data_IF_130994277500
#
_entry.id   IF_130994277500
#
_cell.length_a   1.000
_cell.length_b   1.000
_cell.length_c   1.000
_cell.angle_alpha   90.00
_cell.angle_beta   90.00
_cell.angle_gamma   90.00
#
_symmetry.space_group_name_H-M   'P 1'
#
loop_
_entity.id
_entity.type
_entity.pdbx_description
1 polymer ?
#
# COMPACT_ATOMS: atom_id res chain seq x y z
N UNK A 1 -0.76 10.72 24.01
CA UNK A 1 -0.85 11.44 23.18
C UNK A 1 -0.85 10.83 21.57
N UNK A 2 -2.57 11.26 21.22
CA UNK A 2 -2.74 10.03 20.03
C UNK A 2 -2.70 10.46 19.22
N UNK A 3 -1.69 9.89 18.10
CA UNK A 3 -1.85 10.72 16.41
C UNK A 3 -2.66 10.06 15.79
N UNK A 4 -3.34 10.53 14.82
CA UNK A 4 -4.19 10.45 13.81
C UNK A 4 -3.46 10.15 12.52
N UNK A 5 -3.83 8.78 12.30
CA UNK A 5 -2.94 8.57 10.80
C UNK A 5 -4.13 8.45 9.86
N UNK A 6 -3.53 8.92 8.51
CA UNK A 6 -4.35 8.70 7.28
C UNK A 6 -4.90 7.42 7.76
N UNK A 7 -5.72 6.81 6.61
CA UNK A 7 -6.38 5.57 6.38
C UNK A 7 -5.05 4.45 5.44
N UNK A 8 -4.16 4.05 6.99
CA UNK A 8 -3.45 3.39 6.00
C UNK A 8 -3.64 2.31 6.37
N UNK A 9 -2.98 1.23 5.10
CA UNK A 9 -3.62 -0.38 5.02
C UNK A 9 -2.01 -0.87 4.63
N UNK A 10 -2.30 -1.93 5.70
CA UNK A 10 -1.30 -3.41 4.85
C UNK A 10 -1.68 -3.52 3.86
N UNK A 11 -0.68 -3.79 2.92
CA UNK A 11 -1.51 -4.22 1.55
C UNK A 11 -0.12 -5.01 0.99
N UNK A 12 -0.10 -6.24 -0.04
CA UNK A 12 0.45 -6.98 -0.68
C UNK A 12 1.17 -6.13 -2.03
N UNK A 13 1.98 -5.67 -2.13
CA UNK A 13 2.26 -5.10 -3.35
C UNK A 13 3.18 -5.57 -4.29
N UNK A 14 3.07 -5.65 -5.71
CA UNK A 14 4.21 -5.86 -7.03
C UNK A 14 5.11 -4.69 -6.83
N UNK A 15 6.45 -5.00 -6.27
CA UNK A 15 7.33 -4.32 -6.39
C UNK A 15 8.59 -4.30 -7.72
N UNK A 16 7.79 -4.91 -8.96
CA UNK A 16 8.25 -5.42 -10.24
C UNK A 16 9.73 -6.72 -9.38
N UNK A 17 9.72 -7.24 -11.14
CA UNK A 17 10.44 -8.60 -10.63
C UNK A 17 9.90 -9.64 -10.66
N UNK A 18 9.01 -9.51 -9.89
CA UNK A 18 8.54 -11.25 -9.84
C UNK A 18 8.23 -10.95 -7.94
N UNK A 19 8.89 -9.90 -7.26
CA UNK A 19 8.81 -9.81 -6.19
C UNK A 19 7.31 -9.38 -5.60
N UNK A 20 6.71 -9.70 -4.15
CA UNK A 20 5.86 -9.09 -3.52
C UNK A 20 5.46 -8.52 -2.41
N UNK A 21 5.86 -7.43 -2.02
CA UNK A 21 6.39 -6.77 -0.62
C UNK A 21 5.18 -6.79 0.52
N UNK A 22 4.50 -7.09 1.55
CA UNK A 22 4.34 -6.33 2.33
C UNK A 22 4.38 -4.81 2.99
N UNK A 23 3.58 -3.73 2.31
CA UNK A 23 4.10 -2.67 2.40
C UNK A 23 2.67 -1.60 3.51
N UNK A 24 2.75 -0.69 3.93
CA UNK A 24 1.57 -0.05 4.52
C UNK A 24 1.32 1.67 3.55
N UNK A 25 0.54 1.51 3.10
CA UNK A 25 -0.27 2.43 1.81
C UNK A 25 -1.27 2.88 2.33
N UNK A 26 -1.30 4.23 2.16
CA UNK A 26 -2.68 5.15 2.54
C UNK A 26 -3.54 4.47 1.18
N UNK A 27 -5.18 4.46 1.49
CA UNK A 27 -5.90 4.23 0.64
C UNK A 27 -5.88 5.38 -0.74
N UNK A 28 -5.88 6.34 -0.68
CA UNK A 28 -4.99 7.70 -1.77
C UNK A 28 -4.61 6.86 -2.61
N UNK A 29 -3.22 6.35 -2.60
CA UNK A 29 -2.56 5.83 -3.54
C UNK A 29 -2.80 4.24 -4.16
N UNK A 30 -3.77 3.49 -3.01
CA UNK A 30 -4.81 2.37 -3.84
C UNK A 30 -5.81 2.81 -4.82
N UNK A 31 -6.38 4.06 -4.54
CA UNK A 31 -7.28 4.58 -5.69
C UNK A 31 -6.60 5.51 -6.72
N UNK A 32 -5.71 5.48 -6.37
CA UNK A 32 -5.19 6.47 -7.97
C UNK A 32 -3.91 5.50 -8.75
N UNK A 33 -4.15 4.19 -8.36
CA UNK A 33 -3.26 3.34 -9.33
C UNK A 33 -1.99 3.20 -9.01
N UNK A 34 -1.28 4.06 -8.42
CA UNK A 34 0.30 4.25 -8.27
C UNK A 34 0.73 3.32 -7.82
N UNK A 35 0.12 2.35 -7.06
CA UNK A 35 0.57 1.31 -6.65
C UNK A 35 -0.30 0.01 -6.94
N UNK A 36 0.31 -0.92 -7.74
CA UNK A 36 -0.55 -2.31 -7.84
C UNK A 36 -0.49 -3.03 -6.89
N UNK A 37 -1.49 -3.54 -6.34
CA UNK A 37 -1.85 -4.63 -5.53
C UNK A 37 -1.22 -6.28 -6.44
N UNK A 38 -0.16 -6.62 -5.39
CA UNK A 38 0.08 -7.94 -5.79
C UNK A 38 -0.75 -8.86 -5.76
N UNK A 39 -1.52 -9.37 -6.81
CA UNK A 39 -2.40 -10.72 -6.13
C UNK A 39 -2.19 -11.84 -6.40
#
# INVERSE_FOLDING_TARGET
RRRWLINLQSVRVDVGGGESRKLHICTKGLRSGKVQRAV
#
